data_IF_309646275426
#
_entry.id   IF_309646275426
#
_cell.length_a   1.000
_cell.length_b   1.000
_cell.length_c   1.000
_cell.angle_alpha   90.00
_cell.angle_beta   90.00
_cell.angle_gamma   90.00
#
_symmetry.space_group_name_H-M   'P 1'
#
loop_
_entity.id
_entity.type
_entity.pdbx_description
1 polymer ?
#
# COMPACT_ATOMS: atom_id res chain seq x y z
N UNK A 1 -19.39 9.20 -52.26
CA UNK A 1 -17.98 8.29 -51.91
C UNK A 1 -18.17 7.88 -50.17
N UNK A 2 -18.71 6.66 -49.37
CA UNK A 2 -18.87 6.44 -48.44
C UNK A 2 -17.68 6.02 -47.48
N UNK A 3 -17.88 6.15 -46.23
CA UNK A 3 -17.10 5.80 -44.82
C UNK A 3 -17.24 6.30 -44.09
N UNK A 4 -18.40 6.07 -43.06
CA UNK A 4 -18.59 4.99 -42.26
C UNK A 4 -18.10 5.52 -40.53
N UNK A 5 -18.83 5.60 -39.56
CA UNK A 5 -18.48 5.73 -38.28
C UNK A 5 -17.91 4.77 -37.22
N UNK A 6 -16.91 4.90 -36.32
CA UNK A 6 -16.15 4.22 -35.05
C UNK A 6 -16.49 5.07 -33.88
N UNK A 7 -17.20 4.60 -33.40
CA UNK A 7 -17.83 4.74 -31.43
C UNK A 7 -16.46 3.84 -30.97
N UNK A 8 -16.19 5.43 -30.02
CA UNK A 8 -15.65 5.01 -28.91
C UNK A 8 -16.58 5.14 -27.75
N UNK A 9 -17.10 4.11 -26.77
CA UNK A 9 -18.11 4.14 -25.57
C UNK A 9 -17.26 4.67 -24.51
N UNK A 10 -17.72 5.94 -24.33
CA UNK A 10 -17.39 6.52 -23.25
C UNK A 10 -18.49 5.79 -21.48
N UNK A 11 -18.34 5.28 -20.63
CA UNK A 11 -18.84 5.03 -19.50
C UNK A 11 -20.50 6.24 -19.25
N UNK A 12 -21.08 5.38 -18.54
CA UNK A 12 -22.30 6.42 -18.54
C UNK A 12 -22.60 6.86 -17.18
N UNK A 13 -21.35 7.11 -16.81
CA UNK A 13 -21.03 7.69 -15.17
C UNK A 13 -20.85 9.43 -15.28
N UNK A 14 -20.73 9.66 -16.64
CA UNK A 14 -20.31 10.96 -16.82
C UNK A 14 -21.35 12.52 -16.96
N UNK A 15 -22.14 11.83 -16.93
CA UNK A 15 -22.99 13.07 -17.92
C UNK A 15 -24.29 13.35 -16.67
N UNK A 16 -23.49 13.84 -15.48
CA UNK A 16 -24.29 14.45 -14.35
C UNK A 16 -23.96 15.99 -13.86
N UNK A 17 -22.69 16.17 -14.25
CA UNK A 17 -22.47 17.79 -14.36
C UNK A 17 -22.38 18.87 -15.22
N UNK A 18 -23.48 18.86 -15.86
CA UNK A 18 -23.65 19.97 -17.09
C UNK A 18 -24.96 20.39 -16.98
N UNK A 19 -25.62 20.56 -15.99
CA UNK A 19 -26.69 21.67 -15.58
C UNK A 19 -26.71 22.48 -14.48
N UNK A 20 -26.05 23.85 -14.26
CA UNK A 20 -27.01 24.81 -13.27
C UNK A 20 -26.16 26.00 -13.48
N UNK A 21 -26.26 26.46 -14.62
CA UNK A 21 -26.30 27.85 -14.69
C UNK A 21 -27.50 28.53 -14.54
N UNK A 22 -27.06 29.13 -12.97
CA UNK A 22 -28.24 30.41 -12.06
C UNK A 22 -27.32 31.41 -11.36
N UNK A 23 -27.68 32.21 -12.43
CA UNK A 23 -26.95 34.27 -11.72
C UNK A 23 -26.72 33.90 -10.16
N UNK A 24 -25.68 34.66 -10.20
CA UNK A 24 -25.32 35.73 -9.39
C UNK A 24 -25.36 34.98 -7.54
N UNK A 25 -23.79 35.11 -7.52
CA UNK A 25 -23.33 35.89 -6.04
C UNK A 25 -21.94 35.79 -6.18
N UNK A 26 -20.87 36.75 -6.12
CA UNK A 26 -19.73 36.42 -5.56
C UNK A 26 -19.32 36.11 -4.26
N UNK A 27 -19.01 34.48 -4.54
CA UNK A 27 -18.12 34.00 -2.96
C UNK A 27 -16.95 33.67 -3.31
N UNK A 28 -15.68 34.34 -3.20
CA UNK A 28 -14.72 34.00 -3.43
C UNK A 28 -14.62 32.90 -2.34
N UNK A 29 -14.13 31.61 -2.96
CA UNK A 29 -13.95 30.13 -2.24
C UNK A 29 -12.72 30.17 -2.51
N UNK A 30 -11.90 29.76 -1.39
CA UNK A 30 -10.35 29.63 -1.46
C UNK A 30 -10.14 28.60 -2.36
N UNK A 31 -9.62 28.18 -3.21
CA UNK A 31 -9.27 27.04 -4.19
C UNK A 31 -8.44 26.17 -3.24
N UNK A 32 -9.17 25.38 -2.78
CA UNK A 32 -8.77 23.95 -1.60
C UNK A 32 -8.06 23.21 -3.34
N UNK A 33 -6.88 23.62 -3.55
CA UNK A 33 -5.92 22.82 -4.01
C UNK A 33 -5.49 21.42 -3.93
N UNK A 34 -6.46 20.53 -4.13
CA UNK A 34 -6.26 18.88 -3.90
C UNK A 34 -4.93 19.24 -4.74
N UNK A 35 -3.74 19.34 -3.46
CA UNK A 35 -2.58 18.69 -4.12
C UNK A 35 -2.08 17.15 -4.19
N UNK A 36 -2.97 16.72 -5.56
CA UNK A 36 -2.35 15.14 -6.36
C UNK A 36 -0.72 15.24 -5.85
N UNK A 37 -0.73 14.30 -4.74
CA UNK A 37 1.17 13.97 -4.48
C UNK A 37 1.32 13.24 -5.39
N UNK A 38 2.05 13.92 -6.06
CA UNK A 38 2.34 12.31 -6.92
C UNK A 38 3.38 12.10 -6.06
N UNK A 39 2.89 10.59 -6.09
CA UNK A 39 3.43 9.48 -5.59
C UNK A 39 4.67 9.48 -6.42
N UNK A 40 5.56 9.23 -6.22
CA UNK A 40 7.01 9.06 -6.86
C UNK A 40 7.10 7.64 -6.81
N UNK A 41 6.78 6.95 -7.87
CA UNK A 41 6.80 5.56 -8.12
C UNK A 41 8.03 4.76 -7.69
N UNK A 42 7.91 4.09 -6.34
CA UNK A 42 9.14 3.34 -5.84
C UNK A 42 9.20 2.26 -7.18
N UNK A 43 10.52 2.11 -6.75
CA UNK A 43 11.25 0.96 -8.12
C UNK A 43 10.99 -0.32 -7.16
N UNK A 44 10.44 -0.98 -7.09
CA UNK A 44 9.48 -2.20 -6.67
C UNK A 44 10.48 -3.69 -7.50
N UNK A 45 11.80 -2.99 -8.20
CA UNK A 45 11.96 -4.24 -9.56
C UNK A 45 12.43 -5.53 -8.78
N UNK A 46 12.85 -4.92 -7.06
CA UNK A 46 13.42 -6.73 -6.83
C UNK A 46 12.09 -7.35 -5.86
N UNK A 47 11.06 -7.17 -5.89
CA UNK A 47 9.88 -8.47 -5.82
C UNK A 47 9.22 -9.06 -6.92
N UNK A 48 10.68 -9.97 -7.44
CA UNK A 48 10.42 -11.29 -8.41
C UNK A 48 9.65 -12.27 -7.89
N UNK A 49 8.66 -12.52 -8.58
CA UNK A 49 7.31 -13.49 -8.04
C UNK A 49 6.43 -12.81 -7.23
N UNK A 50 5.24 -13.12 -7.35
CA UNK A 50 3.89 -12.91 -6.58
C UNK A 50 4.50 -13.66 -5.12
N UNK A 51 4.81 -13.03 -3.97
CA UNK A 51 5.39 -13.39 -2.91
C UNK A 51 4.03 -13.01 -1.74
N UNK A 52 3.38 -13.67 -1.63
CA UNK A 52 2.68 -13.64 -0.26
C UNK A 52 2.80 -13.53 1.07
N UNK A 53 3.37 -12.44 0.97
CA UNK A 53 4.08 -12.32 2.49
C UNK A 53 3.40 -12.50 3.84
N UNK A 54 2.20 -11.87 3.64
CA UNK A 54 1.24 -11.97 5.14
C UNK A 54 -0.19 -12.37 4.59
N UNK A 55 -0.66 -12.61 3.27
CA UNK A 55 -1.61 -13.33 2.98
C UNK A 55 -1.74 -14.65 2.89
N UNK A 56 -2.92 -15.13 3.41
CA UNK A 56 -3.27 -16.75 3.49
C UNK A 56 -4.73 -17.03 3.77
N UNK A 57 -5.30 -18.21 3.21
CA UNK A 57 -6.45 -18.93 3.12
C UNK A 57 -6.82 -19.49 4.49
N UNK A 58 -8.05 -19.08 4.85
CA UNK A 58 -8.77 -19.51 6.21
C UNK A 58 -10.32 -19.65 6.19
N UNK A 59 -10.58 -20.49 6.08
CA UNK A 59 -11.93 -21.27 5.76
C UNK A 59 -12.52 -20.49 4.26
N UNK A 60 -12.09 -20.65 3.26
CA UNK A 60 -12.82 -19.93 1.99
C UNK A 60 -12.27 -18.22 2.31
N UNK A 61 -11.72 -18.06 3.13
CA UNK A 61 -11.49 -16.15 2.91
C UNK A 61 -9.67 -15.94 2.86
N UNK A 62 -9.56 -15.16 2.05
CA UNK A 62 -8.42 -14.39 1.48
C UNK A 62 -8.29 -13.93 3.05
N UNK A 63 -6.78 -13.98 3.72
CA UNK A 63 -6.76 -13.34 5.38
C UNK A 63 -5.46 -12.40 5.27
N UNK A 64 -5.22 -11.36 5.59
CA UNK A 64 -4.01 -10.33 5.27
C UNK A 64 -3.63 -10.57 7.15
N UNK A 65 -2.56 -11.03 7.30
CA UNK A 65 -2.07 -10.81 8.75
C UNK A 65 -1.17 -11.80 9.13
N UNK A 66 -1.18 -12.17 10.32
CA UNK A 66 0.16 -12.60 11.13
C UNK A 66 -0.07 -14.43 10.54
N UNK A 67 1.32 -14.76 9.46
CA UNK A 67 1.25 -15.69 9.18
C UNK A 67 1.69 -16.89 9.92
N UNK A 68 0.95 -18.18 10.35
CA UNK A 68 1.36 -18.85 11.14
C UNK A 68 2.50 -19.96 11.29
N UNK A 69 3.76 -20.24 11.38
CA UNK A 69 5.07 -20.80 10.95
C UNK A 69 5.97 -20.10 10.70
N UNK A 70 5.73 -18.87 10.58
CA UNK A 70 6.83 -17.60 10.11
C UNK A 70 7.38 -16.70 11.27
N UNK A 71 8.47 -17.09 11.99
CA UNK A 71 8.84 -16.33 13.00
C UNK A 71 9.32 -15.41 12.89
N UNK A 72 10.09 -14.94 11.76
CA UNK A 72 10.86 -13.65 11.39
C UNK A 72 10.17 -12.88 10.57
N UNK A 73 9.88 -11.69 11.33
CA UNK A 73 9.01 -10.63 10.88
C UNK A 73 9.69 -9.39 10.64
N UNK A 74 9.27 -8.77 9.55
CA UNK A 74 10.15 -7.53 9.26
C UNK A 74 8.94 -6.78 9.53
N UNK A 75 9.65 -5.55 10.20
CA UNK A 75 8.88 -4.36 10.94
C UNK A 75 9.52 -2.93 10.98
N UNK A 76 8.05 -2.36 10.73
CA UNK A 76 8.60 -0.95 10.74
C UNK A 76 8.39 0.21 12.30
N UNK A 77 8.84 0.78 12.96
CA UNK A 77 8.08 1.26 14.27
C UNK A 77 8.06 3.05 14.62
N UNK A 78 8.72 3.50 13.65
CA UNK A 78 8.39 5.13 13.13
C UNK A 78 7.99 5.17 11.88
N UNK A 79 7.39 6.95 11.72
CA UNK A 79 7.17 7.40 10.66
C UNK A 79 5.56 6.01 10.00
N UNK A 80 5.01 5.68 10.57
CA UNK A 80 3.90 4.44 10.20
C UNK A 80 2.87 5.07 9.15
N UNK A 81 2.14 6.42 9.49
CA UNK A 81 1.42 6.65 8.63
C UNK A 81 1.76 7.25 7.21
N UNK A 82 3.02 7.93 7.32
CA UNK A 82 3.78 8.11 5.63
C UNK A 82 4.13 7.05 5.10
N UNK A 83 4.93 6.33 5.50
CA UNK A 83 5.47 4.96 5.38
C UNK A 83 4.97 3.79 5.13
N UNK A 84 3.23 3.99 5.64
CA UNK A 84 2.30 2.28 5.22
C UNK A 84 2.37 2.66 3.38
N UNK A 85 2.07 4.00 3.48
CA UNK A 85 1.41 4.02 1.91
C UNK A 85 2.54 3.27 0.39
N UNK A 86 3.94 4.31 1.08
CA UNK A 86 5.55 3.97 0.50
C UNK A 86 5.63 2.16 0.35
N UNK A 87 5.36 1.43 1.71
CA UNK A 87 5.26 0.64 1.59
C UNK A 87 4.17 -0.65 1.14
N UNK A 88 3.24 -0.27 0.84
CA UNK A 88 2.00 -0.67 0.76
C UNK A 88 2.32 -0.73 -1.53
N UNK A 89 2.61 0.34 -1.70
CA UNK A 89 3.42 0.16 -3.21
C UNK A 89 4.03 -1.10 -3.53
N UNK A 90 4.94 -1.73 -2.88
CA UNK A 90 6.13 -2.92 -3.14
C UNK A 90 5.14 -4.03 -2.40
N UNK A 91 4.81 -3.94 -1.26
CA UNK A 91 4.27 -4.72 -0.22
C UNK A 91 2.42 -4.55 -0.24
N UNK A 92 1.56 -5.39 -1.19
CA UNK A 92 0.00 -4.41 -1.35
C UNK A 92 -0.08 -5.24 -0.05
N UNK A 93 -0.11 -6.31 0.78
CA UNK A 93 -0.03 -7.39 2.36
C UNK A 93 0.35 -6.65 3.57
N UNK A 94 1.39 -5.67 3.17
CA UNK A 94 1.74 -5.00 4.82
C UNK A 94 0.32 -4.25 5.32
N UNK A 95 0.33 -4.16 6.77
CA UNK A 95 -0.61 -3.89 7.26
C UNK A 95 -0.20 -3.26 8.83
N UNK A 96 -0.96 -2.23 9.02
CA UNK A 96 -0.61 -1.27 10.63
C UNK A 96 -1.46 -2.23 12.06
N UNK A 97 -0.25 -2.87 12.96
CA UNK A 97 -0.87 -3.08 13.93
C UNK A 97 -0.11 -2.75 15.15
N UNK A 98 -0.56 -3.55 16.24
CA UNK A 98 0.26 -3.40 17.59
C UNK A 98 0.27 -4.72 18.36
N UNK A 99 1.17 -4.32 19.04
CA UNK A 99 1.54 -5.12 20.06
C UNK A 99 1.95 -4.92 21.80
N UNK A 100 2.88 -5.48 22.63
CA UNK A 100 3.35 -4.52 23.38
C UNK A 100 4.24 -3.75 23.53
N UNK A 101 5.42 -3.69 22.59
CA UNK A 101 6.21 -3.07 21.58
C UNK A 101 5.14 -1.71 20.97
N UNK A 102 4.35 -1.45 20.84
CA UNK A 102 3.60 -0.13 20.10
C UNK A 102 3.02 -0.65 19.07
N UNK A 103 2.45 0.41 18.09
CA UNK A 103 2.26 0.43 17.09
C UNK A 103 3.10 0.39 15.85
N UNK A 104 3.09 -0.68 15.00
CA UNK A 104 4.49 -0.82 14.00
C UNK A 104 3.67 -1.32 12.53
N UNK A 105 4.43 -1.11 11.77
CA UNK A 105 3.65 -1.77 10.51
C UNK A 105 4.15 -2.57 10.00
N UNK A 106 3.81 -4.07 9.87
CA UNK A 106 3.77 -5.28 9.66
C UNK A 106 3.96 -5.52 8.31
N UNK A 107 5.20 -5.89 7.87
CA UNK A 107 5.80 -5.98 6.24
C UNK A 107 5.53 -7.15 5.72
N UNK A 108 6.55 -7.99 6.26
CA UNK A 108 6.61 -9.51 5.81
C UNK A 108 6.67 -10.54 6.91
N UNK A 109 6.39 -11.53 6.93
CA UNK A 109 6.68 -12.93 7.39
C UNK A 109 7.40 -13.80 7.12
N UNK A 110 8.70 -14.53 7.08
CA UNK A 110 9.85 -15.49 7.15
C UNK A 110 9.97 -16.36 7.82
N UNK A 111 10.17 -17.61 6.89
CA UNK A 111 10.37 -18.81 7.89
C UNK A 111 12.22 -18.88 8.55
N UNK A 112 12.80 -18.37 7.89
CA UNK A 112 14.74 -17.63 8.04
C UNK A 112 14.69 -16.95 8.06
N UNK A 113 15.55 -16.64 8.90
CA UNK A 113 16.43 -14.91 9.23
C UNK A 113 16.75 -14.55 7.83
N UNK A 114 17.33 -15.35 6.95
CA UNK A 114 18.29 -15.16 5.91
C UNK A 114 17.21 -14.33 4.58
N UNK A 115 16.31 -14.71 4.51
CA UNK A 115 14.88 -14.36 3.21
C UNK A 115 14.56 -12.88 4.04
N UNK A 116 14.71 -12.94 5.34
CA UNK A 116 14.03 -11.83 6.17
C UNK A 116 15.01 -10.47 6.07
N UNK A 117 16.34 -10.99 5.97
CA UNK A 117 17.56 -10.30 6.07
C UNK A 117 17.41 -9.77 4.42
N UNK A 118 17.64 -10.43 3.53
CA UNK A 118 17.59 -10.22 2.24
C UNK A 118 16.49 -8.62 1.78
N UNK A 119 14.84 -9.14 2.43
CA UNK A 119 14.01 -7.73 2.18
C UNK A 119 14.59 -7.06 2.97
N UNK A 120 14.82 -7.21 3.91
CA UNK A 120 15.15 -5.64 5.35
C UNK A 120 16.22 -5.00 4.10
N UNK A 121 17.36 -5.68 3.40
CA UNK A 121 18.45 -4.73 2.50
C UNK A 121 17.52 -4.15 1.07
N UNK A 122 16.92 -4.74 0.69
CA UNK A 122 15.93 -4.38 -0.46
C UNK A 122 15.13 -3.21 -0.23
N UNK A 123 14.64 -3.10 1.00
CA UNK A 123 13.30 -1.93 1.36
C UNK A 123 14.13 -0.90 1.61
N UNK A 124 15.92 -1.07 2.50
CA UNK A 124 16.50 -0.12 2.75
C UNK A 124 17.53 0.89 0.87
N UNK A 125 17.53 -0.22 0.43
CA UNK A 125 18.26 0.25 -0.80
C UNK A 125 16.76 0.92 -1.89
N UNK A 126 15.80 0.02 -1.75
CA UNK A 126 14.48 1.02 -2.38
C UNK A 126 13.66 2.54 -2.21
N UNK A 127 13.17 2.32 -0.89
CA UNK A 127 12.52 3.35 -0.18
C UNK A 127 13.41 3.92 0.86
N UNK A 128 14.86 3.76 1.47
CA UNK A 128 15.21 4.28 2.42
C UNK A 128 14.65 4.77 3.71
N UNK A 129 14.20 3.60 3.92
CA UNK A 129 12.97 2.97 5.24
C UNK A 129 14.22 2.17 6.10
N UNK A 130 14.45 2.22 7.33
CA UNK A 130 14.78 1.82 8.22
C UNK A 130 13.72 0.71 9.03
N UNK A 131 14.05 -0.85 8.24
CA UNK A 131 12.74 -1.73 8.90
C UNK A 131 13.88 -3.02 9.57
N UNK A 132 13.20 -3.46 10.93
CA UNK A 132 14.15 -3.90 11.47
C UNK A 132 13.31 -5.27 11.31
N UNK A 133 13.67 -6.55 11.87
CA UNK A 133 13.58 -8.53 12.18
C UNK A 133 13.82 -8.28 13.65
N UNK A 134 12.46 -9.12 14.11
CA UNK A 134 12.16 -9.41 15.41
C UNK A 134 11.44 -10.79 14.60
N UNK A 135 12.05 -11.69 16.22
CA UNK A 135 11.48 -12.82 16.34
C UNK A 135 9.94 -12.73 17.18
N UNK A 136 9.10 -13.62 16.26
CA UNK A 136 7.63 -13.35 16.44
C UNK A 136 7.47 -13.80 18.13
N UNK A 137 8.55 -14.49 18.92
CA UNK A 137 8.23 -14.48 20.19
C UNK A 137 8.33 -13.33 21.03
N UNK A 138 9.05 -12.16 20.85
CA UNK A 138 9.25 -10.62 20.86
C UNK A 138 8.11 -10.07 21.29
N UNK A 139 7.02 -10.44 20.17
CA UNK A 139 5.66 -9.78 20.28
C UNK A 139 4.55 -10.19 21.41
N UNK A 140 4.83 -11.17 21.93
CA UNK A 140 3.81 -12.10 22.97
C UNK A 140 4.38 -11.35 24.12
N UNK A 141 5.77 -11.07 24.49
CA UNK A 141 5.92 -10.81 25.86
C UNK A 141 6.10 -9.51 26.45
#
# INVERSE_FOLDING_TARGET
>A
MSLSIGDTDLNPFQKFICCLATASTLLILPSVMASAQSQESADCGFLVSPQEFNTFENDDRIVIGQVSGRPYIVLLTHDLEDSLSAIRACIPDAFLTSSRLGSYIHIASFNNYRDAKELTEQIDESLNIDVRIIHRSRLRQ
#
